data_IF_051194048653
#
_entry.id   IF_051194048653
#
_cell.length_a   1.000
_cell.length_b   1.000
_cell.length_c   1.000
_cell.angle_alpha   90.00
_cell.angle_beta   90.00
_cell.angle_gamma   90.00
#
_symmetry.space_group_name_H-M   'P 1'
#
loop_
_entity.id
_entity.type
_entity.pdbx_description
1 polymer ?
#
# COMPACT_ATOMS: atom_id res chain seq x y z
N UNK A 1 14.88 7.18 -21.11
CA UNK A 1 14.56 7.22 -19.40
C UNK A 1 15.64 5.83 -19.68
N UNK A 2 17.21 6.14 -19.55
CA UNK A 2 18.13 4.69 -19.20
C UNK A 2 17.88 4.03 -18.37
N UNK A 3 17.40 2.82 -18.56
CA UNK A 3 16.75 1.71 -17.32
C UNK A 3 18.20 1.38 -17.43
N UNK A 4 18.76 2.05 -15.77
CA UNK A 4 20.08 1.25 -15.11
C UNK A 4 19.78 -0.52 -14.70
N UNK A 5 20.91 -0.71 -14.95
CA UNK A 5 20.61 -2.31 -14.43
C UNK A 5 20.25 -2.86 -13.01
N UNK A 6 20.07 -1.56 -12.22
CA UNK A 6 19.58 -1.71 -10.96
C UNK A 6 18.09 -1.26 -10.87
N UNK A 7 17.88 -0.99 -11.38
CA UNK A 7 16.05 -0.51 -11.98
C UNK A 7 15.45 -1.94 -11.92
N UNK A 8 16.46 -2.99 -13.17
CA UNK A 8 15.67 -4.07 -13.75
C UNK A 8 15.65 -5.11 -12.74
N UNK A 9 16.93 -5.31 -11.41
CA UNK A 9 16.58 -5.89 -10.92
C UNK A 9 15.18 -5.47 -9.35
N UNK A 10 14.86 -4.61 -9.46
CA UNK A 10 13.63 -4.16 -8.18
C UNK A 10 12.47 -4.33 -8.67
N UNK A 11 12.49 -4.30 -10.56
CA UNK A 11 11.35 -4.96 -11.38
C UNK A 11 10.31 -5.79 -10.56
N UNK A 12 11.18 -7.19 -10.51
CA UNK A 12 10.34 -8.41 -10.15
C UNK A 12 10.31 -8.08 -8.38
N UNK A 13 11.06 -7.67 -7.24
CA UNK A 13 11.04 -7.55 -6.13
C UNK A 13 9.42 -6.27 -5.79
N UNK A 14 9.41 -5.16 -6.54
CA UNK A 14 8.04 -4.32 -6.60
C UNK A 14 6.80 -5.37 -6.94
N UNK A 15 7.25 -5.99 -8.11
CA UNK A 15 6.19 -6.92 -8.75
C UNK A 15 5.57 -7.70 -7.40
N UNK A 16 6.45 -8.42 -6.47
CA UNK A 16 6.42 -9.08 -5.76
C UNK A 16 5.26 -8.32 -4.29
N UNK A 17 5.65 -7.57 -4.04
CA UNK A 17 5.02 -6.73 -3.31
C UNK A 17 3.28 -6.79 -3.99
N UNK A 18 2.69 -6.35 -4.64
CA UNK A 18 1.48 -6.35 -5.69
C UNK A 18 1.06 -8.21 -5.39
N UNK A 19 1.74 -9.15 -5.84
CA UNK A 19 1.27 -10.12 -5.13
C UNK A 19 0.95 -10.52 -4.07
N UNK A 20 2.22 -9.98 -3.07
CA UNK A 20 1.97 -9.90 -1.45
C UNK A 20 0.51 -9.11 -0.70
N UNK A 21 0.48 -8.09 -1.27
CA UNK A 21 -0.78 -7.62 -0.77
C UNK A 21 -2.06 -8.19 -1.29
N UNK A 22 -2.46 -8.72 -2.38
CA UNK A 22 -3.18 -9.43 -2.81
C UNK A 22 -3.76 -10.97 -1.33
N UNK A 23 -2.40 -11.41 -1.80
CA UNK A 23 -2.32 -12.21 0.02
C UNK A 23 -2.97 -12.26 0.57
N UNK A 24 -1.48 -11.49 1.44
CA UNK A 24 -2.38 -11.10 2.84
C UNK A 24 -3.69 -10.35 2.89
N UNK A 25 -4.37 -9.88 2.11
CA UNK A 25 -5.65 -9.52 2.23
C UNK A 25 -6.70 -10.49 2.17
N UNK A 26 -6.05 -11.78 1.28
CA UNK A 26 -7.21 -13.27 1.41
C UNK A 26 -6.53 -13.72 2.62
N UNK A 27 -5.67 -13.78 3.36
CA UNK A 27 -5.10 -14.65 4.54
C UNK A 27 -5.79 -13.76 5.69
N UNK A 28 -5.85 -12.55 5.85
CA UNK A 28 -6.76 -11.43 6.53
C UNK A 28 -8.17 -11.68 6.34
N UNK A 29 -9.01 -11.77 5.68
CA UNK A 29 -9.90 -11.84 5.08
C UNK A 29 -10.21 -13.85 5.77
N UNK A 30 -10.10 -14.56 5.71
CA UNK A 30 -10.01 -15.78 6.01
C UNK A 30 -9.79 -15.24 7.78
N UNK A 31 -8.61 -14.92 8.20
CA UNK A 31 -8.42 -14.84 9.48
C UNK A 31 -9.85 -14.21 10.55
N UNK A 32 -10.62 -13.26 9.70
CA UNK A 32 -11.60 -12.85 10.02
C UNK A 32 -12.79 -13.79 10.19
N UNK A 33 -12.78 -14.79 9.65
CA UNK A 33 -14.17 -15.76 9.85
C UNK A 33 -13.90 -16.61 11.28
N UNK A 34 -12.45 -16.20 11.54
CA UNK A 34 -12.04 -16.83 12.89
C UNK A 34 -12.19 -15.93 14.32
N UNK A 35 -12.16 -14.28 13.69
CA UNK A 35 -12.08 -13.62 14.75
C UNK A 35 -13.64 -12.39 14.49
N UNK A 36 -14.54 -13.20 14.05
CA UNK A 36 -15.75 -12.95 14.06
C UNK A 36 -15.65 -11.02 13.36
N UNK A 37 -14.61 -10.16 13.01
CA UNK A 37 -14.07 -8.91 12.71
C UNK A 37 -13.77 -8.06 11.57
N UNK A 38 -13.70 -7.91 10.65
CA UNK A 38 -12.33 -7.21 10.09
C UNK A 38 -11.51 -6.74 10.81
N UNK A 39 -12.12 -5.58 11.57
CA UNK A 39 -10.86 -4.77 12.50
C UNK A 39 -10.32 -5.47 13.38
N UNK A 40 -10.77 -6.64 14.02
CA UNK A 40 -10.02 -7.63 14.90
C UNK A 40 -9.14 -8.52 13.82
N UNK A 41 -9.20 -8.96 12.79
CA UNK A 41 -8.45 -9.39 11.80
C UNK A 41 -7.33 -8.35 11.77
N UNK A 42 -7.50 -7.33 10.94
CA UNK A 42 -6.38 -6.19 10.55
C UNK A 42 -5.69 -5.74 12.11
N UNK A 43 -5.82 -6.22 13.32
CA UNK A 43 -5.27 -5.45 14.61
C UNK A 43 -4.52 -6.36 15.17
N UNK A 44 -4.56 -7.94 14.65
CA UNK A 44 -3.85 -8.66 14.97
C UNK A 44 -2.89 -9.05 13.75
N UNK A 45 -3.07 -8.74 12.69
CA UNK A 45 -2.06 -8.64 11.74
C UNK A 45 -1.48 -7.78 11.83
N UNK A 46 -1.59 -6.28 12.06
CA UNK A 46 -0.91 -5.44 12.27
C UNK A 46 0.02 -5.66 13.84
N UNK A 47 -0.55 -6.61 14.68
CA UNK A 47 0.31 -6.50 15.78
C UNK A 47 1.64 -7.53 15.62
N UNK A 48 1.23 -8.95 14.97
CA UNK A 48 2.09 -9.32 14.57
C UNK A 48 3.32 -8.69 13.58
N UNK A 49 3.18 -7.99 12.59
CA UNK A 49 3.30 -7.58 11.28
C UNK A 49 4.50 -6.39 12.84
N UNK A 50 3.96 -5.89 13.39
CA UNK A 50 4.35 -4.64 14.39
C UNK A 50 5.96 -5.79 15.59
N UNK A 51 5.45 -7.10 16.04
CA UNK A 51 6.64 -7.61 16.38
C UNK A 51 7.57 -8.18 15.62
N UNK A 52 7.52 -8.79 14.15
CA UNK A 52 8.41 -8.69 12.90
C UNK A 52 9.11 -7.82 13.10
N UNK A 53 8.52 -6.34 12.75
CA UNK A 53 8.83 -5.35 12.77
C UNK A 53 10.44 -4.82 13.71
N UNK A 54 9.58 -4.79 14.98
CA UNK A 54 10.79 -4.45 16.01
C UNK A 54 11.69 -5.78 16.28
N UNK A 55 11.86 -6.64 15.80
CA UNK A 55 12.79 -7.88 15.52
C UNK A 55 13.58 -7.19 14.62
N UNK A 56 13.27 -7.04 13.78
CA UNK A 56 14.21 -6.16 12.86
C UNK A 56 14.64 -5.33 12.81
N UNK A 57 14.11 -3.95 13.81
CA UNK A 57 14.57 -2.64 14.16
C UNK A 57 15.65 -3.22 15.15
N UNK A 58 15.69 -4.23 16.29
CA UNK A 58 16.76 -4.25 17.05
C UNK A 58 17.75 -4.91 16.69
N UNK A 59 17.86 -5.52 15.59
CA UNK A 59 18.75 -6.18 14.86
C UNK A 59 19.70 -5.52 14.01
N UNK A 60 19.12 -4.48 13.21
CA UNK A 60 19.61 -3.31 12.38
C UNK A 60 20.90 -2.54 12.80
N UNK A 61 21.77 -2.50 11.71
CA UNK A 61 23.11 -1.43 12.96
C UNK A 61 22.83 0.08 12.53
N UNK A 62 21.63 0.84 12.00
CA UNK A 62 20.80 1.46 12.00
C UNK A 62 21.00 2.19 13.41
N UNK A 63 21.38 3.86 13.69
CA UNK A 63 21.07 4.17 14.71
C UNK A 63 19.28 4.34 14.77
N UNK A 64 19.39 4.09 16.54
CA UNK A 64 17.69 4.23 17.10
C UNK A 64 17.28 5.75 17.40
N UNK A 65 16.07 5.99 17.00
CA UNK A 65 16.10 7.40 17.62
C UNK A 65 15.70 7.39 19.07
N UNK A 66 16.37 8.38 19.85
CA UNK A 66 16.01 9.10 20.78
C UNK A 66 14.42 9.47 21.05
N UNK A 67 13.71 9.50 22.59
CA UNK A 67 12.33 10.17 22.49
C UNK A 67 12.14 11.34 21.78
N UNK A 68 13.53 12.40 22.40
CA UNK A 68 13.05 13.73 21.90
C UNK A 68 12.96 13.80 20.57
N UNK A 69 14.11 12.57 19.90
CA UNK A 69 14.31 12.96 18.05
C UNK A 69 12.68 12.32 17.42
N UNK A 70 11.90 11.54 18.13
CA UNK A 70 10.90 10.54 17.80
C UNK A 70 9.64 11.88 18.11
N UNK A 71 9.60 12.78 19.07
CA UNK A 71 9.01 13.97 19.74
C UNK A 71 8.93 14.90 18.23
N UNK A 72 10.29 15.55 18.00
CA UNK A 72 10.28 16.47 17.18
C UNK A 72 9.84 15.56 15.34
N UNK A 73 9.51 14.70 15.20
CA UNK A 73 8.69 14.11 14.01
C UNK A 73 7.85 14.80 13.34
N UNK A 74 7.65 15.40 12.42
CA UNK A 74 6.07 16.46 12.21
C UNK A 74 4.50 15.52 12.40
N UNK A 75 3.86 15.64 12.93
CA UNK A 75 2.55 15.01 13.49
C UNK A 75 2.21 14.21 12.36
N UNK A 76 2.09 15.19 11.17
CA UNK A 76 1.01 13.59 10.18
C UNK A 76 1.92 12.79 9.25
N UNK A 77 2.93 12.79 9.86
CA UNK A 77 3.74 11.36 9.39
C UNK A 77 3.48 10.42 10.11
N UNK A 78 2.94 10.19 11.49
CA UNK A 78 2.25 9.59 12.02
C UNK A 78 0.81 8.69 11.19
N UNK A 79 0.45 9.60 10.60
CA UNK A 79 -0.74 9.19 9.92
C UNK A 79 -0.67 8.17 9.16
N UNK A 80 0.57 7.50 8.32
CA UNK A 80 0.52 6.73 7.63
C UNK A 80 0.29 4.96 8.50
N UNK A 81 0.40 5.08 9.62
CA UNK A 81 -0.21 4.17 10.34
C UNK A 81 -1.54 4.13 10.33
N UNK A 82 -2.59 4.93 10.62
CA UNK A 82 -3.98 5.60 10.84
C UNK A 82 -4.36 4.81 9.20
N UNK A 83 -3.79 5.04 7.90
CA UNK A 83 -3.82 5.32 6.82
C UNK A 83 -4.20 3.36 6.74
N UNK A 84 -3.55 2.48 7.14
CA UNK A 84 -3.01 1.61 7.23
C UNK A 84 -3.94 0.74 7.64
N UNK A 85 -4.60 1.29 8.98
CA UNK A 85 -5.27 0.53 9.61
C UNK A 85 -7.01 0.55 8.67
N UNK A 86 -6.83 1.94 7.84
CA UNK A 86 -7.97 1.83 7.21
C UNK A 86 -7.98 1.13 5.81
N UNK A 87 -6.51 1.32 5.12
CA UNK A 87 -7.05 0.03 4.37
C UNK A 87 -6.84 -1.39 4.38
N UNK A 88 -6.49 -1.84 5.01
CA UNK A 88 -6.25 -3.31 5.38
C UNK A 88 -7.97 -3.24 5.99
N UNK A 89 -8.44 -2.64 7.01
CA UNK A 89 -10.07 -3.07 7.61
C UNK A 89 -11.01 -2.98 6.67
N UNK A 90 -10.76 -2.16 5.57
CA UNK A 90 -11.43 -1.97 4.23
C UNK A 90 -11.52 -3.05 2.68
N UNK A 91 -9.76 -3.69 3.38
CA UNK A 91 -9.61 -4.55 1.95
C UNK A 91 -10.02 -6.07 2.15
N UNK A 92 -10.36 -6.57 3.75
CA UNK A 92 -10.61 -7.71 4.62
C UNK A 92 -12.09 -7.70 4.20
N UNK A 93 -13.27 -6.35 4.46
CA UNK A 93 -14.53 -6.19 4.66
C UNK A 93 -14.80 -6.10 3.06
N UNK A 94 -14.45 -5.72 1.68
CA UNK A 94 -14.62 -5.50 0.38
C UNK A 94 -14.29 -6.56 -0.18
N UNK A 95 -13.26 -7.75 -0.17
CA UNK A 95 -12.48 -8.59 -0.42
C UNK A 95 -14.42 -9.70 -0.56
N UNK A 96 -14.80 -10.46 -0.18
CA UNK A 96 -15.93 -11.18 0.00
C UNK A 96 -17.03 -10.50 -1.08
N UNK A 97 -17.05 -9.10 -1.13
CA UNK A 97 -18.05 -8.63 -1.40
C UNK A 97 -17.70 -8.40 -3.08
N UNK A 98 -16.52 -7.92 -3.34
CA UNK A 98 -15.95 -7.45 -4.81
C UNK A 98 -15.25 -8.57 -5.84
N UNK A 99 -14.94 -9.99 -4.74
CA UNK A 99 -13.59 -10.50 -5.40
C UNK A 99 -12.27 -9.68 -5.27
N UNK A 100 -11.44 -10.31 -5.13
CA UNK A 100 -10.17 -10.28 -5.56
C UNK A 100 -9.34 -9.07 -6.48
N UNK A 101 -9.63 -9.64 -7.78
CA UNK A 101 -9.35 -9.29 -9.07
C UNK A 101 -9.76 -7.36 -8.85
N UNK A 102 -11.19 -7.92 -8.55
CA UNK A 102 -11.79 -6.21 -8.58
C UNK A 102 -11.66 -4.87 -7.36
N UNK A 103 -11.20 -5.79 -6.58
CA UNK A 103 -10.83 -4.97 -5.17
C UNK A 103 -8.91 -4.80 -5.51
N UNK A 104 -8.20 -5.25 -6.09
CA UNK A 104 -7.10 -5.43 -6.34
C UNK A 104 -6.75 -4.43 -7.57
N UNK A 105 -7.25 -4.55 -8.52
CA UNK A 105 -8.01 -3.64 -9.42
C UNK A 105 -8.13 -1.99 -9.26
N UNK A 106 -9.24 -2.07 -8.35
CA UNK A 106 -9.43 -0.70 -7.85
C UNK A 106 -8.45 -0.20 -6.45
N UNK A 107 -7.51 -0.64 -6.35
CA UNK A 107 -6.78 -0.24 -5.29
C UNK A 107 -5.51 0.30 -6.21
N UNK A 108 -5.43 -0.52 -6.85
CA UNK A 108 -3.95 -0.12 -7.97
C UNK A 108 -4.55 1.30 -8.83
N UNK A 109 -5.65 1.47 -8.95
CA UNK A 109 -6.23 2.39 -9.79
C UNK A 109 -6.15 3.85 -9.23
N UNK A 110 -6.30 3.57 -7.77
CA UNK A 110 -6.70 4.61 -6.56
C UNK A 110 -5.23 5.02 -6.08
N UNK A 111 -4.47 4.13 -5.99
CA UNK A 111 -2.79 4.18 -5.83
C UNK A 111 -2.02 4.97 -6.96
N UNK A 112 -2.51 4.80 -8.36
CA UNK A 112 -1.95 5.65 -9.37
C UNK A 112 -2.32 7.09 -9.42
N UNK A 113 -3.71 7.16 -9.41
CA UNK A 113 -4.49 8.54 -8.90
C UNK A 113 -3.74 9.81 -7.84
N UNK A 114 -3.54 8.75 -6.77
CA UNK A 114 -2.72 9.48 -5.56
C UNK A 114 -1.30 9.76 -5.75
N UNK A 115 -0.82 8.68 -6.41
CA UNK A 115 0.92 9.17 -7.05
C UNK A 115 0.71 9.96 -7.93
N UNK A 116 -0.10 9.92 -9.17
CA UNK A 116 -0.17 11.58 -9.73
C UNK A 116 -0.34 12.99 -9.39
N UNK A 117 -1.05 12.75 -8.02
CA UNK A 117 -1.78 14.17 -7.24
C UNK A 117 -0.17 14.20 -6.32
N UNK A 118 0.60 13.20 -5.90
CA UNK A 118 1.75 13.02 -5.20
C UNK A 118 2.69 14.15 -5.81
N UNK A 119 2.74 13.69 -6.90
CA UNK A 119 4.33 14.03 -7.69
C UNK A 119 3.74 15.35 -8.61
N UNK A 120 2.00 15.66 -8.59
CA UNK A 120 2.50 16.67 -9.27
C UNK A 120 2.23 17.97 -8.52
N UNK A 121 1.98 17.68 -7.39
CA UNK A 121 1.84 18.62 -5.93
C UNK A 121 2.92 18.96 -5.74
N UNK A 122 4.06 17.95 -5.67
CA UNK A 122 5.24 18.07 -4.99
C UNK A 122 5.06 17.52 -3.36
N UNK A 123 4.15 17.07 -3.24
CA UNK A 123 3.54 16.49 -1.61
C UNK A 123 4.89 16.00 -0.75
N UNK A 124 5.37 16.21 0.46
CA UNK A 124 6.12 15.02 1.40
C UNK A 124 7.67 15.67 0.39
N UNK A 125 7.89 16.30 -0.20
CA UNK A 125 9.03 16.56 -0.25
C UNK A 125 9.64 16.31 -1.92
N UNK A 126 8.73 15.39 -2.61
CA UNK A 126 8.56 15.31 -4.08
C UNK A 126 9.10 15.64 -4.66
N UNK A 127 10.05 15.45 -5.94
CA UNK A 127 10.59 16.70 -7.35
C UNK A 127 8.94 16.57 -7.77
N UNK A 128 8.60 18.01 -7.88
CA UNK A 128 6.81 18.19 -8.78
C UNK A 128 7.38 17.69 -10.08
N UNK A 129 6.73 16.33 -10.45
CA UNK A 129 6.71 16.28 -12.12
C UNK A 129 4.96 16.72 -12.41
N UNK A 130 5.31 17.16 -13.58
CA UNK A 130 4.07 17.89 -14.25
C UNK A 130 2.96 16.14 -14.69
N UNK A 131 1.95 16.34 -14.56
CA UNK A 131 1.15 15.39 -15.29
C UNK A 131 1.01 15.41 -17.12
N UNK A 132 1.78 14.48 -17.25
CA UNK A 132 1.39 14.40 -18.64
C UNK A 132 0.03 13.39 -19.18
N UNK A 133 0.19 13.84 -20.85
CA UNK A 133 -0.78 12.63 -21.55
C UNK A 133 -0.88 11.60 -20.97
N UNK A 134 0.63 10.99 -21.23
CA UNK A 134 0.73 9.57 -20.85
C UNK A 134 0.19 8.91 -19.69
N UNK A 135 0.87 9.75 -18.70
CA UNK A 135 0.07 9.41 -17.39
C UNK A 135 -1.18 9.03 -17.52
N UNK A 136 -1.96 10.23 -17.63
CA UNK A 136 -3.10 10.35 -17.66
C UNK A 136 -3.98 9.38 -18.63
N UNK A 137 -3.26 8.68 -19.90
CA UNK A 137 -3.74 7.66 -20.93
C UNK A 137 -4.44 6.21 -20.28
N UNK A 138 -2.19 6.66 -19.14
CA UNK A 138 -2.45 5.04 -18.24
C UNK A 138 -3.55 4.57 -17.30
N UNK A 139 -3.95 6.20 -16.96
CA UNK A 139 -5.18 6.38 -16.28
C UNK A 139 -6.29 5.48 -15.91
N UNK A 140 -6.47 6.04 -17.53
CA UNK A 140 -7.94 5.80 -18.48
C UNK A 140 -7.29 4.01 -18.50
N UNK A 141 -6.81 3.91 -18.92
CA UNK A 141 -6.50 1.96 -19.31
C UNK A 141 -6.46 1.28 -18.42
N UNK A 142 -5.81 1.80 -17.37
CA UNK A 142 -6.47 0.65 -16.29
C UNK A 142 -7.56 0.92 -15.61
N UNK A 143 -8.08 1.93 -15.53
CA UNK A 143 -9.78 2.31 -14.97
C UNK A 143 -10.58 1.17 -15.79
N UNK A 144 -10.30 1.52 -17.43
CA UNK A 144 -11.13 0.60 -18.32
C UNK A 144 -10.83 -0.75 -18.23
N UNK A 145 -9.72 -1.25 -17.97
CA UNK A 145 -9.54 -2.62 -17.39
C UNK A 145 -10.11 -2.86 -16.33
N UNK A 146 -9.46 -2.51 -15.42
CA UNK A 146 -10.97 -2.63 -13.90
C UNK A 146 -12.44 -2.86 -14.40
N UNK A 147 -13.00 -1.68 -15.18
CA UNK A 147 -13.93 -1.99 -15.24
C UNK A 147 -14.74 -3.36 -16.42
N UNK A 148 -13.87 -3.77 -17.28
CA UNK A 148 -13.87 -4.76 -17.87
C UNK A 148 -13.67 -6.19 -16.78
N UNK A 149 -13.19 -6.46 -15.66
CA UNK A 149 -13.14 -6.98 -15.03
C UNK A 149 -14.24 -7.39 -13.84
N UNK A 150 -15.26 -5.99 -13.72
CA UNK A 150 -16.54 -6.02 -13.28
C UNK A 150 -17.16 -7.38 -13.32
N UNK A 151 -17.27 -7.28 -15.10
CA UNK A 151 -18.87 -8.21 -15.76
C UNK A 151 -18.46 -9.65 -15.06
N UNK A 152 -18.88 -10.28 -14.21
CA UNK A 152 -19.54 -11.47 -13.68
C UNK A 152 -20.02 -12.61 -14.78
#
# INVERSE_FOLDING_TARGET
>A
MKISSQLIILLPLVFAIGVLLTLQTAINTQLKEYLYSPIQAAFFSFLIGTIVLAVIVLFQSNPKPGLQELMSVPWYLWLGGIVGVYAISMSIYAAPKLGFLVLSGLIIFGQMVMSMLVDHLGLLGNEKMPINWQRLLGGVVIFIGVLLTLQR
#
